data_IF_143123806422
#
_entry.id   IF_143123806422
#
_cell.length_a   1.000
_cell.length_b   1.000
_cell.length_c   1.000
_cell.angle_alpha   90.00
_cell.angle_beta   90.00
_cell.angle_gamma   90.00
#
_symmetry.space_group_name_H-M   'P 1'
#
loop_
_entity.id
_entity.type
_entity.pdbx_description
1 polymer ?
#
# COMPACT_ATOMS: atom_id res chain seq x y z
N UNK A 1 -18.45 0.85 4.47
CA UNK A 1 -18.18 -0.16 5.17
C UNK A 1 -17.03 0.29 5.83
N UNK A 2 -16.94 0.31 7.16
CA UNK A 2 -16.14 1.02 7.96
C UNK A 2 -15.04 -0.32 8.50
N UNK A 3 -14.01 0.13 9.02
CA UNK A 3 -12.96 -0.40 9.22
C UNK A 3 -12.96 -1.83 10.06
N UNK A 4 -14.41 -2.11 10.89
CA UNK A 4 -14.50 -2.77 11.68
C UNK A 4 -15.24 -3.87 10.96
N UNK A 5 -16.12 -3.76 10.40
CA UNK A 5 -17.33 -4.45 9.46
C UNK A 5 -16.19 -4.71 8.25
N UNK A 6 -14.98 -4.60 7.53
CA UNK A 6 -14.08 -4.76 6.59
C UNK A 6 -13.31 -6.08 7.86
N UNK A 7 -13.18 -6.03 8.64
CA UNK A 7 -12.25 -6.66 9.59
C UNK A 7 -12.67 -8.26 9.43
N UNK A 8 -13.94 -8.10 9.88
CA UNK A 8 -15.32 -9.19 9.77
C UNK A 8 -15.07 -9.87 8.51
N UNK A 9 -15.73 -9.02 7.68
CA UNK A 9 -15.73 -9.54 6.53
C UNK A 9 -14.67 -10.43 5.62
N UNK A 10 -13.10 -9.40 5.75
CA UNK A 10 -11.97 -10.40 5.84
C UNK A 10 -11.81 -11.34 6.23
N UNK A 11 -12.28 -11.36 7.30
CA UNK A 11 -11.94 -12.93 8.61
C UNK A 11 -12.65 -14.21 8.08
N UNK A 12 -14.00 -13.25 7.63
CA UNK A 12 -14.57 -14.31 6.84
C UNK A 12 -14.28 -14.46 5.84
N UNK A 13 -13.36 -14.44 5.08
CA UNK A 13 -12.91 -15.00 3.99
C UNK A 13 -12.72 -14.14 2.34
N UNK A 14 -13.69 -12.89 2.42
CA UNK A 14 -13.46 -12.35 1.14
C UNK A 14 -12.37 -11.49 1.51
N UNK A 15 -11.62 -11.75 -0.08
CA UNK A 15 -10.42 -10.69 -0.19
C UNK A 15 -10.67 -9.55 -1.33
N UNK A 16 -11.52 -9.69 -2.01
CA UNK A 16 -12.02 -8.69 -2.89
C UNK A 16 -12.82 -7.46 -2.38
N UNK A 17 -11.50 -6.31 -1.95
CA UNK A 17 -12.38 -4.58 -1.72
C UNK A 17 -12.08 -3.63 -2.63
N UNK A 18 -12.31 -3.83 -3.60
CA UNK A 18 -11.96 -2.94 -4.97
C UNK A 18 -13.01 -1.73 -4.54
N UNK A 19 -12.35 -0.35 -5.06
CA UNK A 19 -13.33 0.86 -4.36
C UNK A 19 -13.49 1.12 -3.44
N UNK A 20 -13.31 0.06 -1.79
CA UNK A 20 -13.47 0.62 -0.70
C UNK A 20 -13.20 1.65 -0.27
N UNK A 21 -13.98 2.53 0.56
CA UNK A 21 -13.47 3.76 1.72
C UNK A 21 -13.16 3.20 2.82
N UNK A 22 -11.59 3.13 3.14
CA UNK A 22 -10.98 2.81 4.74
C UNK A 22 -9.98 3.96 4.63
N UNK A 23 -10.39 5.14 4.60
CA UNK A 23 -9.92 6.68 4.90
C UNK A 23 -9.08 6.52 6.64
N UNK A 24 -8.09 6.53 6.58
CA UNK A 24 -7.99 6.74 8.03
C UNK A 24 -7.53 5.73 8.62
N UNK A 25 -8.14 4.36 8.35
CA UNK A 25 -8.23 2.60 8.89
C UNK A 25 -6.90 2.33 9.99
N UNK A 26 -6.93 1.73 10.75
CA UNK A 26 -5.75 1.48 11.28
C UNK A 26 -6.10 -0.17 10.70
N UNK A 27 -5.52 -0.54 10.04
CA UNK A 27 -5.06 -2.15 9.70
C UNK A 27 -3.22 -2.09 10.03
N UNK A 28 -2.88 -2.00 11.00
CA UNK A 28 -1.58 -1.78 11.65
C UNK A 28 -1.49 -3.97 11.42
N UNK A 29 -0.45 -4.12 11.34
CA UNK A 29 0.03 -5.73 11.86
C UNK A 29 -0.93 -7.07 11.17
N UNK A 30 -2.02 -6.65 10.42
CA UNK A 30 -2.82 -7.19 9.48
C UNK A 30 -2.41 -8.31 8.35
N UNK A 31 -2.63 -9.26 8.61
CA UNK A 31 -2.21 -10.48 7.30
C UNK A 31 -3.34 -9.92 5.99
N UNK A 32 -2.85 -9.61 4.81
CA UNK A 32 -3.62 -8.72 3.92
C UNK A 32 -2.86 -9.41 2.90
N UNK A 33 -2.43 -10.31 2.90
CA UNK A 33 -1.51 -11.29 1.66
C UNK A 33 -2.59 -11.28 0.33
N UNK A 34 -2.34 -10.92 -0.79
CA UNK A 34 -3.31 -11.42 -1.86
C UNK A 34 -4.77 -10.37 -2.10
N UNK A 35 -4.86 -9.79 -1.24
CA UNK A 35 -6.18 -8.68 -0.91
C UNK A 35 -6.30 -8.07 -2.26
N UNK A 36 -7.38 -7.55 -2.87
CA UNK A 36 -7.76 -6.75 -4.05
C UNK A 36 -8.31 -5.39 -3.51
N UNK A 37 -7.31 -4.64 -3.01
CA UNK A 37 -8.13 -3.10 -2.44
C UNK A 37 -7.76 -2.65 -4.16
N UNK A 38 -8.37 -2.95 -5.35
CA UNK A 38 -7.70 -1.89 -6.65
C UNK A 38 -8.65 -0.63 -6.21
N UNK A 39 -8.20 0.74 -6.33
CA UNK A 39 -8.64 2.09 -6.59
C UNK A 39 -9.34 1.99 -5.31
N UNK A 40 -8.99 1.41 -4.04
CA UNK A 40 -9.44 1.52 -2.68
C UNK A 40 -9.42 2.86 -2.15
N UNK A 41 -9.71 3.90 -1.55
CA UNK A 41 -9.52 5.20 -0.58
C UNK A 41 -9.08 4.75 0.67
N UNK A 42 -7.89 4.89 0.91
CA UNK A 42 -6.86 4.03 1.90
C UNK A 42 -5.94 5.41 2.59
N UNK A 43 -6.12 6.87 1.96
CA UNK A 43 -5.22 8.10 2.69
C UNK A 43 -4.88 7.82 4.30
N UNK A 44 -4.45 8.43 4.51
CA UNK A 44 -3.81 8.25 6.08
C UNK A 44 -3.97 6.89 6.56
N UNK A 45 -4.67 5.65 6.16
CA UNK A 45 -4.44 4.83 6.26
C UNK A 45 -3.40 4.30 7.17
N UNK A 46 -3.00 3.21 8.37
CA UNK A 46 -2.06 2.46 8.76
C UNK A 46 -2.00 1.49 8.46
N UNK A 47 -1.01 1.17 7.97
CA UNK A 47 -0.62 -0.14 7.48
C UNK A 47 0.98 -0.70 7.91
N UNK A 48 1.28 -0.14 9.40
CA UNK A 48 2.95 -0.21 9.65
C UNK A 48 2.56 -1.73 9.99
N UNK A 49 4.12 -2.49 9.36
CA UNK A 49 4.04 -4.24 10.02
C UNK A 49 2.78 -4.78 9.01
N UNK A 50 2.29 -4.70 7.97
CA UNK A 50 1.51 -5.35 7.79
C UNK A 50 1.69 -5.95 6.54
N UNK A 51 1.05 -7.39 6.17
CA UNK A 51 1.72 -8.22 5.01
C UNK A 51 0.77 -7.98 4.07
N UNK A 52 0.96 -7.01 2.81
CA UNK A 52 0.28 -6.74 1.73
C UNK A 52 1.43 -7.66 0.60
N UNK A 53 2.06 -8.63 1.13
CA UNK A 53 2.89 -9.38 -0.46
C UNK A 53 1.37 -9.93 -1.54
N UNK A 54 1.98 -9.28 -2.54
CA UNK A 54 1.01 -10.11 -3.74
C UNK A 54 -0.52 -9.27 -3.58
N UNK A 55 -0.41 -8.41 -2.75
CA UNK A 55 -1.95 -7.37 -3.15
C UNK A 55 -1.84 -6.92 -4.02
N UNK A 56 -3.17 -6.18 -4.53
CA UNK A 56 -3.42 -6.08 -5.67
C UNK A 56 -4.15 -4.48 -5.08
N UNK A 57 -2.68 -3.48 -5.62
CA UNK A 57 -3.63 -1.82 -4.84
C UNK A 57 -3.36 -0.72 -6.23
N UNK A 58 -3.56 -1.66 -7.15
CA UNK A 58 -3.79 -0.71 -8.74
C UNK A 58 -4.48 0.22 -8.53
N UNK A 59 -4.46 1.81 -8.90
CA UNK A 59 -4.68 2.86 -8.86
C UNK A 59 -5.03 2.93 -7.29
N UNK A 60 -4.86 2.43 -6.36
CA UNK A 60 -5.34 2.86 -5.04
C UNK A 60 -4.82 4.32 -4.33
N UNK A 61 -5.12 4.50 -3.43
CA UNK A 61 -4.93 6.36 -2.97
C UNK A 61 -4.17 5.98 -1.46
N UNK A 62 -3.29 5.90 -1.39
CA UNK A 62 -2.72 5.47 -0.07
C UNK A 62 -1.36 6.92 0.41
N UNK A 63 -2.24 7.95 0.13
CA UNK A 63 -1.36 9.41 0.36
C UNK A 63 -1.56 9.34 1.56
N UNK A 64 -0.31 10.07 2.18
CA UNK A 64 0.32 9.89 3.90
C UNK A 64 -0.08 8.76 4.38
N UNK A 65 0.16 7.24 4.21
CA UNK A 65 -0.43 6.66 4.83
C UNK A 65 0.87 5.81 5.65
N UNK A 66 0.83 5.36 6.40
CA UNK A 66 1.96 5.01 7.45
C UNK A 66 2.03 3.23 6.88
N UNK A 67 3.15 2.98 6.01
CA UNK A 67 3.68 2.04 5.98
C UNK A 67 4.52 1.56 6.44
N UNK A 68 5.03 1.65 7.14
CA UNK A 68 6.11 1.56 8.15
C UNK A 68 6.62 -0.28 8.32
N UNK A 69 7.72 -0.62 7.78
CA UNK A 69 7.65 -1.85 7.83
C UNK A 69 6.72 -2.96 7.44
N UNK A 70 5.80 -2.26 6.32
CA UNK A 70 4.94 -3.14 5.34
C UNK A 70 5.57 -4.16 4.57
N UNK A 71 5.14 -5.00 4.27
CA UNK A 71 5.83 -6.60 3.46
C UNK A 71 4.41 -5.85 2.26
N UNK A 72 5.12 -5.79 1.33
CA UNK A 72 4.93 -5.29 -0.21
C UNK A 72 5.58 -5.96 -1.38
N UNK A 73 6.36 -7.26 -0.93
CA UNK A 73 6.73 -8.09 -1.64
C UNK A 73 5.70 -8.63 -2.47
N UNK A 74 6.41 -7.79 -4.20
CA UNK A 74 5.45 -8.26 -5.21
C UNK A 74 4.20 -7.71 -5.11
N UNK A 75 3.50 -6.97 -4.57
CA UNK A 75 2.48 -6.39 -5.04
C UNK A 75 2.46 -5.13 -6.12
N UNK A 76 1.12 -5.05 -6.55
CA UNK A 76 0.71 -4.32 -7.90
C UNK A 76 0.43 -3.32 -7.27
N UNK A 77 1.23 -2.15 -7.68
CA UNK A 77 0.92 -0.63 -6.82
C UNK A 77 0.70 0.39 -8.15
N UNK A 78 0.33 -0.32 -9.65
CA UNK A 78 0.52 0.36 -10.92
C UNK A 78 -0.46 1.81 -10.53
N UNK A 79 -0.28 2.58 -11.21
CA UNK A 79 -1.21 4.15 -10.80
C UNK A 79 -1.67 4.47 -9.59
N UNK A 80 -0.85 3.77 -8.59
CA UNK A 80 -1.01 3.83 -7.00
C UNK A 80 -0.84 5.61 -6.78
N UNK A 81 -1.24 6.10 -5.62
CA UNK A 81 -1.08 7.48 -4.64
C UNK A 81 -0.44 7.09 -3.72
N UNK A 82 0.81 7.14 -3.53
CA UNK A 82 1.67 7.39 -2.23
C UNK A 82 2.34 8.40 -1.95
N UNK A 83 1.90 9.49 -2.23
CA UNK A 83 2.13 10.97 -2.04
C UNK A 83 2.54 11.05 -0.35
N UNK A 84 3.33 11.14 -0.26
CA UNK A 84 3.65 11.51 1.45
C UNK A 84 3.88 10.32 2.40
N UNK A 85 3.71 9.07 1.56
CA UNK A 85 3.48 7.88 2.44
C UNK A 85 4.62 7.59 3.16
N UNK A 86 4.36 7.35 4.38
CA UNK A 86 5.72 6.26 5.18
C UNK A 86 6.49 5.04 5.14
N UNK A 87 7.25 5.08 4.25
CA UNK A 87 7.52 3.63 3.41
C UNK A 87 9.15 3.22 4.25
N UNK A 88 9.34 3.71 5.18
CA UNK A 88 10.14 3.32 6.21
C UNK A 88 10.49 1.74 6.28
N UNK A 89 11.61 1.27 5.99
CA UNK A 89 11.50 -0.21 6.11
C UNK A 89 11.04 -1.37 5.64
N UNK A 90 9.96 -0.74 4.60
CA UNK A 90 9.09 -1.34 3.97
C UNK A 90 9.98 -2.49 2.51
N UNK A 91 9.29 -3.59 2.70
CA UNK A 91 9.81 -4.73 1.80
C UNK A 91 8.95 -4.13 -0.02
N UNK A 92 9.51 -3.88 -1.13
CA UNK A 92 8.80 -3.37 -2.13
C UNK A 92 9.39 -4.71 -3.19
N UNK A 93 10.11 -5.59 -2.91
CA UNK A 93 10.89 -6.28 -3.73
C UNK A 93 9.83 -6.88 -4.74
N UNK A 94 10.53 -6.85 -6.09
CA UNK A 94 9.47 -7.85 -7.02
C UNK A 94 7.72 -6.75 -7.35
N UNK A 95 8.01 -5.52 -6.43
CA UNK A 95 6.75 -4.85 -6.70
C UNK A 95 6.57 -4.31 -7.56
N UNK A 96 5.36 -3.98 -8.19
CA UNK A 96 4.83 -3.00 -9.81
C UNK A 96 4.44 -1.72 -9.29
N UNK A 97 5.06 -1.01 -9.78
CA UNK A 97 5.24 1.19 -9.33
C UNK A 97 5.08 1.23 -10.86
N UNK A 98 4.68 0.95 -11.65
CA UNK A 98 4.83 1.55 -13.07
C UNK A 98 3.57 3.05 -13.17
N UNK A 99 4.05 4.04 -13.18
CA UNK A 99 3.00 5.38 -13.05
C UNK A 99 2.84 5.56 -11.84
N UNK A 100 2.91 4.98 -10.73
CA UNK A 100 2.66 5.36 -8.99
C UNK A 100 3.30 6.86 -8.74
N UNK A 101 2.69 7.61 -7.81
CA UNK A 101 3.38 8.65 -7.07
C UNK A 101 3.87 8.70 -5.88
N UNK A 102 5.16 8.48 -6.00
CA UNK A 102 5.58 8.46 -4.62
C UNK A 102 6.65 10.05 -3.93
N UNK A 103 5.48 11.31 -4.77
CA UNK A 103 6.11 12.51 -4.45
C UNK A 103 5.77 12.65 -2.76
N UNK A 104 7.23 13.17 -2.07
CA UNK A 104 7.58 13.53 -0.43
C UNK A 104 6.85 12.25 0.44
N UNK A 105 6.87 11.10 -0.39
CA UNK A 105 7.55 9.60 0.42
C UNK A 105 8.42 9.45 1.15
N UNK A 106 8.58 9.04 2.26
CA UNK A 106 9.44 8.72 2.94
C UNK A 106 9.77 7.47 2.83
N UNK A 107 10.93 7.07 1.91
CA UNK A 107 11.72 5.48 1.79
C UNK A 107 12.61 5.30 2.37
N UNK A 108 13.31 5.95 3.51
CA UNK A 108 14.53 5.39 4.31
C UNK A 108 14.33 4.15 4.39
N UNK A 109 15.49 3.15 4.34
CA UNK A 109 15.76 1.58 4.38
C UNK A 109 14.75 0.97 3.89
N UNK A 110 14.20 1.56 2.50
CA UNK A 110 12.67 0.64 1.69
C UNK A 110 13.36 -0.61 0.80
N UNK A 111 13.59 -1.68 0.24
CA UNK A 111 13.96 -2.50 0.14
C UNK A 111 13.37 -2.31 -1.79
N UNK A 112 13.64 -2.47 -3.15
CA UNK A 112 13.19 -2.29 -3.85
C UNK A 112 13.76 -3.17 -4.83
N UNK A 113 14.36 -4.37 -4.77
CA UNK A 113 15.23 -4.80 -5.40
C UNK A 113 14.33 -6.30 -6.60
N UNK A 114 14.63 -5.40 -7.73
CA UNK A 114 13.56 -6.13 -8.66
C UNK A 114 11.86 -5.92 -9.32
N UNK A 115 11.87 -4.31 -8.66
CA UNK A 115 10.72 -3.70 -8.25
C UNK A 115 10.78 -2.74 -10.00
N UNK A 116 9.51 -2.53 -10.42
CA UNK A 116 9.43 -2.05 -11.66
C UNK A 116 8.81 -0.70 -11.47
N UNK A 117 9.71 0.21 -11.56
CA UNK A 117 9.59 1.70 -11.58
C UNK A 117 9.72 2.55 -12.85
N UNK A 118 8.95 2.22 -13.88
CA UNK A 118 8.92 2.92 -14.94
C UNK A 118 8.32 4.16 -14.84
N UNK A 119 8.00 5.74 -15.21
CA UNK A 119 7.29 6.33 -14.75
C UNK A 119 6.90 6.86 -13.53
N UNK A 120 7.71 6.61 -12.94
CA UNK A 120 7.46 6.40 -11.03
C UNK A 120 7.69 8.30 -10.91
N UNK A 121 6.91 8.78 -9.98
CA UNK A 121 6.95 10.32 -10.14
C UNK A 121 7.57 10.37 -8.48
N UNK A 122 8.91 10.68 -8.16
CA UNK A 122 10.04 10.83 -6.77
C UNK A 122 9.82 12.46 -6.84
N UNK A 123 8.87 13.29 -7.02
CA UNK A 123 9.52 14.25 -6.47
C UNK A 123 9.29 14.56 -5.11
N UNK A 124 10.60 15.36 -4.70
CA UNK A 124 10.74 15.75 -2.98
C UNK A 124 10.65 14.57 -2.13
N UNK A 125 10.66 12.67 -2.76
CA UNK A 125 10.89 11.72 -1.82
C UNK A 125 12.24 11.38 -1.29
N UNK A 126 11.90 11.26 0.02
CA UNK A 126 13.21 11.31 1.14
C UNK A 126 13.54 9.66 0.79
N UNK A 127 15.28 9.38 0.48
CA UNK A 127 15.39 8.06 0.68
C UNK A 127 16.13 7.87 1.95
#
# INVERSE_FOLDING_TARGET
>A
MDAKEFLQVYRAGRKVFSNIDLVGADLQAIDLHKIDFSHALMSKANFANSKLCRANLTGADLSYSNLNSADLHRANLRYANLKGADLRNADLRGADLRGANLSWANMQDALFEGAQMTNVNFYNAKK
#
